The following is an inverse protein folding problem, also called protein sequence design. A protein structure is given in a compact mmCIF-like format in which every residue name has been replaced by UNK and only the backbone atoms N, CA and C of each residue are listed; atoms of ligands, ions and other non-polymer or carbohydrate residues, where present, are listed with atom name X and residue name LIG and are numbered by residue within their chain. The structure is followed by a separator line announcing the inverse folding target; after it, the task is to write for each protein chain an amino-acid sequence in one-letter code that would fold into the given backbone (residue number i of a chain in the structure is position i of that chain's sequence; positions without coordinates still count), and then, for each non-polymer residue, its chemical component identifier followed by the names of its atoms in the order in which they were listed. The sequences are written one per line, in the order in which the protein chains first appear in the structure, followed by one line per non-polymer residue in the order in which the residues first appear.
data_IF_009285616965
#
_entry.id   IF_009285616965
#
_cell.length_a   1.000
_cell.length_b   1.000
_cell.length_c   1.000
_cell.angle_alpha   90.00
_cell.angle_beta   90.00
_cell.angle_gamma   90.00
#
_symmetry.space_group_name_H-M   'P 1'
#
loop_
_entity.id
_entity.type
_entity.pdbx_description
1 polymer ?
#
# COMPACT_ATOMS: atom_id res chain seq x y z
N UNK A 1 -18.89 -10.12 -13.49
CA UNK A 1 -19.02 -8.73 -13.46
C UNK A 1 -18.44 -7.92 -14.83
N UNK A 2 -18.98 -6.98 -15.68
CA UNK A 2 -18.59 -6.86 -17.20
C UNK A 2 -17.44 -6.33 -16.94
N UNK A 3 -16.61 -5.97 -16.10
CA UNK A 3 -15.61 -5.41 -15.72
C UNK A 3 -14.20 -5.36 -16.28
N UNK A 4 -13.44 -6.15 -17.41
CA UNK A 4 -12.70 -6.39 -17.66
C UNK A 4 -12.61 -6.35 -19.25
N UNK A 5 -12.63 -5.13 -20.14
CA UNK A 5 -12.18 -5.24 -21.65
C UNK A 5 -11.60 -3.79 -21.91
N UNK A 6 -10.71 -3.29 -20.98
CA UNK A 6 -9.89 -2.20 -21.05
C UNK A 6 -8.72 -2.10 -21.97
N UNK A 7 -8.79 -2.23 -23.05
CA UNK A 7 -8.05 -2.57 -23.59
C UNK A 7 -6.73 -1.82 -24.57
N UNK A 8 -7.30 -0.38 -23.94
CA UNK A 8 -6.25 0.69 -24.40
C UNK A 8 -6.19 1.56 -23.45
N UNK A 9 -5.26 2.44 -23.26
CA UNK A 9 -4.99 3.63 -22.38
C UNK A 9 -6.42 4.82 -22.76
N UNK A 10 -6.75 4.64 -23.59
CA UNK A 10 -7.70 5.81 -24.43
C UNK A 10 -9.13 5.49 -24.07
N UNK A 11 -9.65 3.96 -23.77
CA UNK A 11 -10.41 3.37 -22.93
C UNK A 11 -10.49 4.12 -21.60
N UNK A 12 -9.33 3.27 -21.27
CA UNK A 12 -9.48 3.68 -19.25
C UNK A 12 -9.67 5.18 -18.97
N UNK A 13 -8.66 5.83 -19.63
CA UNK A 13 -9.33 8.16 -19.75
C UNK A 13 -10.24 7.93 -19.92
N UNK A 14 -10.97 7.69 -20.90
CA UNK A 14 -12.34 7.51 -21.32
C UNK A 14 -13.03 6.87 -20.31
N UNK A 15 -12.93 6.12 -19.36
CA UNK A 15 -13.86 5.04 -18.37
C UNK A 15 -13.64 6.41 -17.16
N UNK A 16 -12.49 6.95 -16.74
CA UNK A 16 -12.14 8.11 -16.08
C UNK A 16 -13.73 9.12 -15.84
N UNK A 17 -13.78 9.57 -17.10
CA UNK A 17 -14.43 11.01 -17.03
C UNK A 17 -15.91 10.48 -17.40
N UNK A 18 -16.01 9.08 -17.84
CA UNK A 18 -17.60 8.68 -17.64
C UNK A 18 -18.06 8.22 -16.51
N UNK A 19 -17.78 7.68 -14.96
CA UNK A 19 -17.90 8.17 -13.87
C UNK A 19 -17.59 9.02 -13.08
N UNK A 20 -17.06 10.29 -13.32
CA UNK A 20 -17.27 11.54 -13.37
C UNK A 20 -18.79 12.16 -13.69
N UNK A 21 -18.95 11.60 -14.74
CA UNK A 21 -20.26 12.23 -15.76
C UNK A 21 -21.45 11.66 -15.21
N UNK A 22 -21.43 10.44 -14.38
CA UNK A 22 -22.37 9.51 -13.55
C UNK A 22 -22.73 9.40 -12.03
N UNK A 23 -21.75 10.84 -11.89
CA UNK A 23 -21.36 11.34 -10.40
C UNK A 23 -21.19 10.08 -9.58
N UNK A 24 -20.32 9.23 -10.06
CA UNK A 24 -19.83 8.33 -8.97
C UNK A 24 -18.36 8.64 -8.79
N UNK A 25 -17.50 9.48 -9.37
CA UNK A 25 -16.67 9.98 -8.61
C UNK A 25 -15.86 11.44 -8.76
N UNK A 26 -15.70 12.21 -8.25
CA UNK A 26 -15.57 13.39 -8.11
C UNK A 26 -14.39 14.01 -8.43
N UNK A 27 -14.67 15.00 -9.54
CA UNK A 27 -14.00 15.76 -10.49
C UNK A 27 -12.65 16.05 -9.78
N UNK A 28 -12.28 16.48 -8.92
CA UNK A 28 -10.84 16.02 -8.01
C UNK A 28 -10.20 14.80 -7.85
N UNK A 29 -11.03 13.99 -7.65
CA UNK A 29 -10.00 12.99 -7.19
C UNK A 29 -9.83 12.46 -8.85
N UNK A 30 -11.04 12.33 -9.60
CA UNK A 30 -10.22 12.08 -11.20
C UNK A 30 -9.07 12.88 -11.83
N UNK A 31 -9.25 14.38 -11.90
CA UNK A 31 -7.98 14.54 -12.48
C UNK A 31 -6.73 14.44 -11.36
N UNK A 32 -6.88 14.54 -9.86
CA UNK A 32 -5.46 13.82 -9.55
C UNK A 32 -5.40 12.52 -10.03
N UNK A 33 -6.19 11.58 -10.15
CA UNK A 33 -5.77 10.34 -10.85
C UNK A 33 -5.51 10.31 -12.00
N UNK A 34 -5.61 11.13 -13.02
CA UNK A 34 -5.14 10.96 -14.36
C UNK A 34 -3.68 11.54 -13.69
N UNK A 35 -3.38 12.89 -13.12
CA UNK A 35 -1.74 13.16 -12.98
C UNK A 35 -1.09 11.96 -12.30
N UNK A 36 -1.63 11.12 -11.53
CA UNK A 36 -1.12 10.08 -10.95
C UNK A 36 -0.45 8.60 -12.51
N UNK A 37 -1.73 8.70 -12.83
CA UNK A 37 -1.83 7.89 -14.14
C UNK A 37 -0.57 8.03 -14.65
N UNK A 38 -0.37 9.22 -15.53
CA UNK A 38 0.97 9.70 -16.25
C UNK A 38 2.29 9.59 -15.50
N UNK A 39 2.39 9.87 -14.61
CA UNK A 39 3.20 10.07 -13.35
C UNK A 39 3.82 8.49 -13.77
N UNK A 40 3.14 7.50 -12.83
CA UNK A 40 3.06 6.25 -13.02
C UNK A 40 3.78 5.35 -13.98
N UNK A 41 3.13 6.02 -15.06
CA UNK A 41 3.23 5.39 -16.81
C UNK A 41 4.62 5.53 -16.83
N UNK A 42 4.84 7.03 -17.04
CA UNK A 42 6.43 7.20 -17.34
C UNK A 42 7.10 6.62 -16.50
N UNK A 43 7.42 6.15 -14.76
CA UNK A 43 8.04 5.77 -14.13
C UNK A 43 8.83 4.15 -14.66
N UNK A 44 7.40 3.11 -14.55
CA UNK A 44 7.23 2.06 -14.83
C UNK A 44 7.90 1.72 -15.87
N UNK A 45 7.53 2.87 -17.46
CA UNK A 45 7.99 2.49 -18.63
C UNK A 45 9.80 2.52 -18.77
N UNK A 46 10.24 3.50 -17.85
CA UNK A 46 11.63 3.62 -17.83
C UNK A 46 12.41 2.80 -17.70
N UNK A 47 11.69 1.63 -16.78
CA UNK A 47 12.82 -0.08 -16.11
C UNK A 47 13.35 -0.53 -17.23
N UNK A 48 12.41 -0.41 -18.38
CA UNK A 48 13.23 -1.59 -19.55
C UNK A 48 12.32 -2.75 -19.71
N UNK A 49 11.43 -3.26 -19.01
CA UNK A 49 10.63 -4.56 -18.84
C UNK A 49 9.64 -4.28 -19.70
N UNK A 50 9.93 -5.82 -20.39
CA UNK A 50 9.44 -5.84 -21.95
C UNK A 50 7.54 -5.76 -21.84
N UNK A 51 7.51 -6.22 -20.56
CA UNK A 51 5.82 -6.32 -20.08
C UNK A 51 5.53 -5.09 -19.13
N UNK A 52 6.43 -3.94 -19.21
CA UNK A 52 6.33 -2.47 -18.26
C UNK A 52 5.01 -2.06 -18.72
N UNK A 53 4.40 -2.02 -20.09
CA UNK A 53 2.76 -1.34 -20.36
C UNK A 53 1.69 -1.88 -19.78
N UNK A 54 1.46 -3.38 -20.08
CA UNK A 54 0.91 -4.36 -19.60
C UNK A 54 0.72 -3.96 -17.98
N UNK A 55 1.95 -4.51 -17.14
CA UNK A 55 1.68 -4.08 -15.51
C UNK A 55 1.18 -2.68 -15.25
N UNK A 56 1.85 -1.70 -16.01
CA UNK A 56 1.43 -0.70 -16.01
C UNK A 56 -0.30 -0.07 -16.08
N UNK A 57 -0.61 -0.90 -16.83
CA UNK A 57 -2.20 -0.78 -17.09
C UNK A 57 -2.89 -1.62 -16.54
N UNK A 58 -2.42 -2.41 -15.82
CA UNK A 58 -3.27 -3.79 -14.67
C UNK A 58 -3.41 -2.83 -13.71
N UNK A 59 -2.28 -1.89 -12.55
CA UNK A 59 -1.83 -1.48 -11.61
C UNK A 59 -2.77 -0.55 -11.26
N UNK A 60 -3.24 0.38 -12.65
CA UNK A 60 -3.67 1.44 -12.94
C UNK A 60 -5.55 1.07 -12.47
N UNK A 61 -5.52 -0.34 -13.43
CA UNK A 61 -6.85 -0.47 -13.52
C UNK A 61 -7.44 -0.98 -12.07
N UNK A 62 -6.48 -1.52 -11.48
CA UNK A 62 -6.87 -2.22 -10.15
C UNK A 62 -6.73 -1.31 -9.30
N UNK A 63 -6.11 -0.15 -9.14
CA UNK A 63 -6.24 1.06 -8.15
C UNK A 63 -7.70 2.01 -8.37
N UNK A 64 -7.81 1.91 -9.92
CA UNK A 64 -9.08 2.70 -9.73
C UNK A 64 -10.17 1.82 -9.62
N UNK A 65 -10.30 0.63 -9.69
CA UNK A 65 -11.64 0.29 -9.06
C UNK A 65 -11.85 0.18 -8.20
N UNK A 66 -10.37 -0.14 -7.30
CA UNK A 66 -10.27 0.12 -5.46
C UNK A 66 -10.68 1.64 -5.07
N UNK A 67 -10.46 2.62 -6.03
CA UNK A 67 -10.49 3.97 -5.49
C UNK A 67 -12.48 4.15 -5.62
N UNK A 68 -12.97 3.97 -6.62
CA UNK A 68 -14.25 3.93 -7.04
C UNK A 68 -15.34 3.18 -6.28
N UNK A 69 -14.67 2.09 -5.64
CA UNK A 69 -15.36 1.04 -4.66
C UNK A 69 -15.43 1.95 -3.60
N UNK A 70 -14.23 2.82 -3.16
CA UNK A 70 -14.43 3.27 -2.36
C UNK A 70 -14.53 4.62 -2.20
N UNK A 71 -15.15 5.17 -2.91
CA UNK A 71 -16.25 6.43 -3.37
C UNK A 71 -17.66 5.91 -2.95
N UNK A 72 -17.98 4.68 -3.84
CA UNK A 72 -19.22 4.52 -3.44
C UNK A 72 -19.71 3.24 -2.37
N UNK A 73 -18.52 2.93 -1.35
CA UNK A 73 -18.84 2.80 -0.05
C UNK A 73 -17.61 2.99 0.89
N UNK A 74 -17.28 4.50 1.32
CA UNK A 74 -15.87 4.59 2.21
C UNK A 74 -15.70 3.59 3.14
N UNK A 75 -14.33 3.26 3.06
CA UNK A 75 -14.09 2.95 4.48
C UNK A 75 -13.67 3.27 5.38
N UNK A 76 -13.80 2.90 6.84
CA UNK A 76 -13.62 3.90 8.21
C UNK A 76 -12.20 2.91 8.16
N UNK A 77 -11.52 3.79 8.77
CA UNK A 77 -10.20 3.05 10.09
C UNK A 77 -10.16 2.73 10.96
N UNK A 78 -10.33 1.69 11.81
CA UNK A 78 -10.40 1.93 13.56
C UNK A 78 -9.24 2.10 13.92
N UNK A 79 -8.95 2.28 15.07
CA UNK A 79 -7.72 2.81 15.71
C UNK A 79 -6.71 2.31 15.79
N UNK A 80 -6.84 0.42 15.41
CA UNK A 80 -6.11 -0.53 15.12
C UNK A 80 -6.96 -1.26 13.89
N UNK A 81 -5.60 -0.93 12.78
CA UNK A 81 -6.22 -1.90 11.43
C UNK A 81 -5.80 -2.89 11.33
N UNK A 82 -6.20 -3.91 10.93
CA UNK A 82 -5.26 -5.89 10.10
C UNK A 82 -5.65 -5.26 8.85
N UNK A 83 -4.21 -5.72 8.07
CA UNK A 83 -4.34 -5.74 6.61
C UNK A 83 -5.42 -6.48 6.15
N UNK A 84 -6.58 -5.97 4.99
CA UNK A 84 -7.77 -6.85 4.28
C UNK A 84 -6.65 -7.93 3.34
N UNK A 85 -6.71 -8.86 3.35
CA UNK A 85 -6.61 -10.13 2.52
C UNK A 85 -7.59 -10.69 1.63
N UNK A 86 -8.78 -10.53 2.10
CA UNK A 86 -10.06 -11.36 1.70
C UNK A 86 -10.96 -10.62 1.58
N UNK A 87 -11.83 -10.41 0.41
CA UNK A 87 -12.33 -11.36 -0.49
C UNK A 87 -11.23 -10.43 -1.87
N UNK A 88 -10.54 -9.37 -1.70
CA UNK A 88 -9.52 -8.70 -2.44
C UNK A 88 -8.25 -8.36 -1.50
N UNK A 89 -7.02 -9.22 -1.87
CA UNK A 89 -5.88 -9.10 -1.30
C UNK A 89 -5.39 -7.69 -1.33
N UNK A 90 -5.59 -7.25 -0.89
CA UNK A 90 -4.98 -5.32 -0.73
C UNK A 90 -3.59 -5.49 -0.56
N UNK A 91 -2.90 -6.05 0.38
CA UNK A 91 -1.59 -6.32 0.56
C UNK A 91 -0.94 -6.71 -0.45
N UNK A 92 -1.21 -7.63 -1.37
CA UNK A 92 -1.06 -8.30 -2.57
C UNK A 92 -0.62 -7.12 -3.99
N UNK A 93 -2.07 -6.92 -3.93
CA UNK A 93 -2.25 -5.38 -4.85
C UNK A 93 -1.33 -4.21 -4.39
N UNK A 94 -1.17 -3.87 -3.42
CA UNK A 94 -0.02 -2.78 -2.68
C UNK A 94 1.68 -3.20 -3.52
N UNK A 95 1.65 -4.51 -2.75
CA UNK A 95 3.15 -5.16 -3.10
C UNK A 95 3.53 -5.02 -4.98
N UNK A 96 2.08 -5.33 -5.30
CA UNK A 96 2.24 -5.57 -7.30
C UNK A 96 2.45 -4.11 -7.73
N UNK A 97 1.95 -3.02 -7.11
CA UNK A 97 1.81 -1.86 -7.29
C UNK A 97 3.16 -1.04 -7.54
N UNK A 98 3.80 -1.23 -6.61
CA UNK A 98 4.90 -0.68 -6.37
C UNK A 98 6.17 -1.56 -6.80
N UNK A 99 6.38 -3.24 -6.72
CA UNK A 99 7.15 -3.54 -7.58
C UNK A 99 7.79 -3.00 -8.34
N UNK A 100 7.16 -2.71 -9.28
CA UNK A 100 7.59 -2.07 -10.79
C UNK A 100 8.48 -0.77 -10.77
N UNK A 101 8.28 -0.31 -9.85
CA UNK A 101 9.29 1.13 -9.33
C UNK A 101 10.33 0.89 -8.61
N UNK A 102 10.92 -0.38 -7.95
CA UNK A 102 11.49 -0.55 -7.11
C UNK A 102 12.95 -1.54 -8.19
N UNK A 103 14.03 -0.33 -8.28
CA UNK A 103 14.87 -0.86 -8.92
C UNK A 103 16.19 -1.89 -7.85
N UNK A 104 15.54 -3.52 -7.88
CA UNK A 104 16.39 -4.55 -6.85
C UNK A 104 17.79 -4.48 -7.65
N UNK A 105 18.33 -4.30 -7.69
CA UNK A 105 19.45 -4.48 -8.59
C UNK A 105 20.27 -3.61 -7.75
N UNK A 106 20.34 -2.18 -7.61
CA UNK A 106 20.71 -1.16 -7.08
C UNK A 106 19.85 -1.13 -5.98
N UNK A 107 19.01 -1.74 -5.19
CA UNK A 107 18.55 -1.85 -3.68
C UNK A 107 19.34 -2.48 -2.90
N UNK A 108 19.53 -2.01 -1.71
CA UNK A 108 20.50 -3.19 -1.09
C UNK A 108 19.76 -3.01 0.78
N UNK A 109 19.56 -4.23 1.10
CA UNK A 109 19.45 -4.14 2.68
C UNK A 109 20.62 -4.69 3.65
N UNK A 110 20.98 -3.25 4.47
CA UNK A 110 21.72 -3.94 5.61
C UNK A 110 21.54 -4.64 6.51
N UNK A 111 22.34 -5.56 7.19
CA UNK A 111 22.24 -6.19 8.47
C UNK A 111 21.58 -7.31 8.58
N UNK A 112 21.07 -7.80 7.71
CA UNK A 112 19.76 -8.94 7.49
C UNK A 112 19.70 -9.73 8.42
N UNK A 113 20.62 -10.13 9.08
CA UNK A 113 20.55 -10.94 9.91
C UNK A 113 20.10 -10.64 11.52
N UNK A 114 20.09 -9.14 11.75
CA UNK A 114 19.23 -8.36 12.56
C UNK A 114 17.95 -8.90 12.43
N UNK A 115 17.26 -9.13 11.17
CA UNK A 115 15.49 -9.88 11.05
C UNK A 115 15.60 -11.10 11.37
N UNK A 116 16.70 -11.78 11.15
CA UNK A 116 16.20 -13.08 11.86
C UNK A 116 16.37 -13.46 13.11
N UNK A 117 16.87 -11.82 13.83
CA UNK A 117 17.33 -12.13 15.48
C UNK A 117 16.19 -11.53 15.81
N UNK A 118 15.22 -10.41 15.12
CA UNK A 118 13.99 -9.72 15.56
C UNK A 118 12.83 -11.25 15.57
N UNK A 119 12.75 -12.05 14.45
CA UNK A 119 11.86 -12.87 14.27
C UNK A 119 12.31 -13.99 15.42
N UNK A 120 12.99 -13.89 15.67
CA UNK A 120 13.28 -15.05 17.01
C UNK A 120 13.25 -14.58 18.39
N UNK A 121 12.53 -13.21 18.85
CA UNK A 121 12.41 -12.99 19.86
C UNK A 121 11.03 -12.71 19.65
N UNK A 122 10.29 -12.25 18.70
CA UNK A 122 9.25 -12.71 18.66
C UNK A 122 8.35 -13.57 18.83
N UNK A 123 9.20 -14.67 18.42
CA UNK A 123 8.84 -16.69 18.51
C UNK A 123 8.78 -16.61 20.15
N UNK A 124 9.93 -15.77 20.77
CA UNK A 124 9.44 -15.78 22.42
C UNK A 124 8.55 -15.16 22.91
N UNK A 125 8.22 -14.56 22.64
CA UNK A 125 6.69 -13.52 22.67
C UNK A 125 6.92 -11.75 23.14
N UNK A 126 8.20 -11.84 22.65
CA UNK A 126 8.58 -10.40 22.81
C UNK A 126 8.02 -9.53 21.90
N UNK A 127 7.86 -7.72 22.08
CA UNK A 127 7.61 -7.24 21.22
C UNK A 127 9.17 -6.39 20.71
N UNK A 128 9.08 -6.73 18.95
CA UNK A 128 9.91 -5.90 18.39
C UNK A 128 9.26 -4.53 17.91
N UNK A 129 10.07 -3.28 18.33
CA UNK A 129 9.95 -1.93 18.04
C UNK A 129 10.99 -1.26 17.43
N UNK A 130 10.89 -1.27 15.79
CA UNK A 130 11.67 -0.38 14.93
C UNK A 130 11.39 1.51 14.97
N UNK A 131 12.46 1.71 15.61
CA UNK A 131 12.54 3.21 15.33
C UNK A 131 13.34 3.44 13.89
N UNK A 132 12.17 4.04 13.03
CA UNK A 132 12.86 4.23 11.34
C UNK A 132 12.43 6.08 11.04
N UNK A 133 13.22 6.45 10.29
CA UNK A 133 13.08 7.71 9.57
C UNK A 133 11.60 7.24 8.25
N UNK A 134 11.06 7.75 8.12
CA UNK A 134 10.06 8.59 6.75
C UNK A 134 10.41 9.25 5.59
N UNK A 135 10.32 8.51 4.66
CA UNK A 135 10.67 9.71 3.30
C UNK A 135 9.20 9.18 2.40
N UNK A 136 8.30 8.19 2.34
CA UNK A 136 7.80 7.92 1.09
C UNK A 136 6.21 7.44 1.89
N UNK A 137 4.73 7.82 1.54
CA UNK A 137 3.86 6.87 1.85
C UNK A 137 4.25 5.33 1.19
N UNK A 138 4.92 4.92 0.53
CA UNK A 138 5.50 3.79 -0.41
C UNK A 138 6.13 2.93 0.84
N UNK A 139 6.80 3.51 1.78
CA UNK A 139 7.63 2.62 2.90
C UNK A 139 7.16 1.58 3.14
N UNK A 140 6.14 1.60 3.61
CA UNK A 140 5.72 -0.10 4.07
C UNK A 140 5.44 -1.06 3.09
N UNK A 141 5.49 -0.59 1.52
CA UNK A 141 5.53 -1.69 0.27
C UNK A 141 7.16 -2.18 -0.03
N UNK A 142 7.73 -0.99 0.10
CA UNK A 142 9.46 -0.97 -0.09
C UNK A 142 10.20 -1.74 0.77
N UNK A 143 9.56 -1.42 1.85
CA UNK A 143 10.36 -2.54 3.25
C UNK A 143 9.96 -4.03 3.32
N UNK A 144 8.65 -3.60 2.65
CA UNK A 144 7.92 -5.31 2.89
C UNK A 144 8.61 -6.47 1.34
N UNK A 145 8.38 -5.60 0.37
CA UNK A 145 9.10 -5.74 -1.12
C UNK A 145 10.76 -5.93 -0.90
N UNK A 146 11.51 -5.33 0.33
CA UNK A 146 12.77 -5.66 0.42
C UNK A 146 13.23 -6.56 1.02
N UNK A 147 11.96 -7.31 2.49
CA UNK A 147 12.26 -8.48 3.15
C UNK A 147 11.46 -9.75 2.89
N UNK A 148 10.73 -9.65 1.32
CA UNK A 148 10.02 -10.62 0.93
C UNK A 148 10.36 -11.99 1.26
N UNK A 149 11.46 -12.13 0.54
CA UNK A 149 12.18 -13.35 0.05
C UNK A 149 12.85 -13.79 1.25
N UNK A 150 14.07 -12.87 2.49
CA UNK A 150 14.68 -13.24 3.51
C UNK A 150 13.70 -13.87 4.30
N UNK A 151 12.81 -12.67 4.76
CA UNK A 151 11.75 -12.53 6.19
C UNK A 151 10.37 -12.50 5.70
N UNK A 152 9.83 -13.35 4.94
CA UNK A 152 8.41 -13.53 4.45
C UNK A 152 6.99 -12.90 5.97
N UNK A 153 7.55 -13.78 6.86
CA UNK A 153 6.66 -13.26 8.15
C UNK A 153 6.77 -11.70 8.85
N UNK A 154 7.83 -11.14 8.72
CA UNK A 154 8.33 -9.96 9.31
C UNK A 154 7.62 -8.81 8.00
N UNK A 155 7.94 -8.62 6.36
CA UNK A 155 7.37 -8.28 5.38
C UNK A 155 5.54 -8.12 5.60
N UNK A 156 4.88 -9.11 5.79
CA UNK A 156 3.25 -9.22 6.23
C UNK A 156 2.93 -8.94 7.48
N UNK A 157 3.52 -8.65 8.72
CA UNK A 157 2.95 -8.53 9.80
C UNK A 157 3.59 -7.62 10.95
N UNK A 158 4.46 -6.44 9.94
CA UNK A 158 4.58 -5.45 10.69
C UNK A 158 3.49 -4.24 10.50
N UNK A 159 3.12 -3.95 11.78
CA UNK A 159 2.26 -2.93 11.82
C UNK A 159 2.60 -1.09 11.97
N UNK A 160 2.33 -0.32 10.71
CA UNK A 160 3.05 0.69 10.67
C UNK A 160 1.88 1.86 11.74
N UNK A 161 2.46 3.28 12.47
CA UNK A 161 1.94 3.79 12.95
C UNK A 161 1.96 5.03 11.75
N UNK A 162 0.57 4.90 11.70
CA UNK A 162 -0.06 6.15 10.94
C UNK A 162 -0.68 7.55 11.14
N UNK A 163 -0.95 8.09 10.39
CA UNK A 163 -1.47 9.28 10.65
C UNK A 163 -2.86 9.39 9.81
N UNK A 164 -3.20 10.60 9.60
CA UNK A 164 -4.71 11.25 8.88
C UNK A 164 -4.55 11.10 7.43
N UNK A 165 -3.47 11.21 6.68
CA UNK A 165 -3.57 11.77 5.23
C UNK A 165 -3.50 10.82 4.61
N UNK A 166 -2.85 9.52 4.51
CA UNK A 166 -3.13 8.39 3.89
C UNK A 166 -4.32 7.31 4.33
N UNK A 167 -4.80 7.81 5.34
CA UNK A 167 -6.23 7.16 5.63
C UNK A 167 -7.41 7.90 5.20
N UNK A 168 -6.96 9.18 4.61
CA UNK A 168 -8.26 10.06 3.92
C UNK A 168 -8.69 10.31 2.59
N UNK A 169 -7.19 10.81 2.14
CA UNK A 169 -6.92 10.38 0.59
C UNK A 169 -7.30 9.34 0.25
N UNK A 170 -8.31 9.52 -1.10
CA UNK A 170 -8.71 8.38 -2.06
C UNK A 170 -7.96 7.54 -2.80
N UNK A 171 -6.91 8.13 -3.12
CA UNK A 171 -6.00 7.51 -4.05
C UNK A 171 -4.98 6.87 -3.03
N UNK A 172 -4.76 7.11 -1.91
CA UNK A 172 -4.37 6.58 -0.73
C UNK A 172 -4.28 5.36 -0.01
N UNK A 173 -5.72 4.90 0.23
CA UNK A 173 -6.66 4.14 0.92
C UNK A 173 -6.57 2.84 0.61
N UNK A 174 -6.33 3.03 -0.83
CA UNK A 174 -6.59 1.47 -1.06
C UNK A 174 -5.28 0.64 -0.64
N UNK A 175 -3.86 1.44 -0.97
CA UNK A 175 -2.39 0.97 -0.10
C UNK A 175 -2.63 0.91 1.08
N UNK A 176 -3.29 1.58 1.92
CA UNK A 176 -3.32 1.79 3.52
C UNK A 176 -3.97 0.71 4.37
N UNK A 177 -5.78 0.14 3.58
CA UNK A 177 -5.85 -1.14 3.33
C UNK A 177 -4.98 -2.20 3.43
N UNK A 178 -4.37 -2.32 2.32
CA UNK A 178 -3.65 -3.40 2.46
C UNK A 178 -2.55 -3.52 3.26
N UNK A 179 -2.43 -2.74 4.74
CA UNK A 179 -1.11 -2.52 5.78
C UNK A 179 -1.92 -3.15 7.53
N UNK A 180 -1.54 -3.49 8.14
CA UNK A 180 -1.60 -3.81 9.59
C UNK A 180 -1.06 -2.42 10.15
N UNK A 181 -2.13 -1.50 10.64
CA UNK A 181 -2.00 0.63 11.17
C UNK A 181 -2.28 0.14 12.32
N UNK A 182 -1.41 1.33 13.15
CA UNK A 182 -1.99 1.68 14.37
C UNK A 182 -2.11 3.50 13.91
N UNK A 183 -3.59 4.04 14.39
CA UNK A 183 -3.80 5.37 13.97
C UNK A 183 -3.74 6.13 14.94
N UNK A 184 -3.05 7.05 14.92
CA UNK A 184 -2.29 8.24 16.32
C UNK A 184 -3.05 9.59 15.26
N UNK A 185 -3.83 10.11 16.23
CA UNK A 185 -3.78 11.47 16.02
C UNK A 185 -3.13 12.85 16.47
N UNK A 186 -2.02 12.42 15.36
CA UNK A 186 -0.98 13.24 15.52
C UNK A 186 -1.15 14.21 14.19
N UNK A 187 -0.53 15.74 14.54
CA UNK A 187 -0.07 16.34 13.43
C UNK A 187 1.37 16.33 12.71
N UNK A 188 1.80 15.19 13.27
CA UNK A 188 2.81 14.72 13.19
C UNK A 188 2.99 14.08 11.48
N UNK A 189 3.87 14.52 10.75
CA UNK A 189 4.85 14.17 9.39
C UNK A 189 5.26 12.79 10.30
N UNK A 190 4.86 11.56 10.32
CA UNK A 190 5.10 9.92 10.59
C UNK A 190 6.25 10.25 11.12
N UNK A 191 6.58 10.13 12.45
CA UNK A 191 7.49 9.29 13.52
C UNK A 191 7.22 7.56 12.64
N UNK A 192 7.46 6.82 12.15
CA UNK A 192 7.33 5.05 11.77
C UNK A 192 7.96 5.03 13.40
N UNK A 193 7.04 4.58 13.95
CA UNK A 193 7.05 3.45 15.03
C UNK A 193 6.52 1.97 14.11
N UNK A 194 7.42 1.27 13.48
CA UNK A 194 6.72 -0.01 13.32
C UNK A 194 6.63 -0.77 14.19
N UNK A 195 5.67 -1.57 14.62
CA UNK A 195 5.86 -2.42 16.08
C UNK A 195 5.40 -4.27 15.25
N UNK A 196 6.13 -5.19 15.54
CA UNK A 196 5.88 -6.48 15.58
C UNK A 196 5.17 -7.16 16.59
N UNK A 197 3.93 -7.84 16.71
CA UNK A 197 3.34 -8.21 17.96
C UNK A 197 2.93 -9.33 17.75
N UNK A 198 3.60 -10.83 18.78
CA UNK A 198 3.07 -11.98 18.41
C UNK A 198 1.80 -12.05 18.49
N UNK A 199 1.09 -13.48 17.41
CA UNK A 199 0.13 -13.48 17.53
C UNK A 199 -0.99 -14.17 18.36
N UNK A 200 -0.78 -14.45 19.75
CA UNK A 200 -0.96 -14.06 20.30
C UNK A 200 -1.85 -12.75 21.73
N UNK A 201 -1.64 -11.94 20.81
CA UNK A 201 -2.11 -10.71 21.35
C UNK A 201 -2.72 -9.42 20.66
N UNK A 202 -4.16 -9.74 20.35
CA UNK A 202 -5.18 -9.11 19.66
C UNK A 202 -5.87 -7.78 20.59
N UNK A 203 -4.95 -7.87 21.98
CA UNK A 203 -5.71 -7.68 22.94
C UNK A 203 -4.71 -6.32 23.55
N UNK A 204 -3.65 -5.84 23.29
CA UNK A 204 -2.61 -4.97 23.56
C UNK A 204 -3.10 -3.27 23.93
N UNK A 205 -4.07 -2.72 24.36
CA UNK A 205 -4.23 -1.40 25.00
C UNK A 205 -2.42 -0.75 24.99
N UNK A 206 -1.37 -0.45 23.89
CA UNK A 206 -0.61 0.03 23.90
C UNK A 206 -0.65 1.51 24.22
N UNK A 207 -2.11 2.27 23.85
CA UNK A 207 -2.50 3.39 23.64
C UNK A 207 -3.67 4.09 24.51
N UNK A 208 -3.36 3.05 25.94
CA UNK A 208 -4.58 3.92 26.52
C UNK A 208 -3.93 4.32 27.97
#
# INVERSE_FOLDING_TARGET
SPLLDVRSEQEFVLRVRKEVERGKLRPDVADNFENLYYNYKNAVLQNGDPNAYQIMLSNMMDLFDRVLLDEENPFTFQPYHKAIREPFDYYTFGQNYIRPLVDFRNSYVGNISVFSDMENQLRQGHNVVLMSNHQTEADPAVIALSLERSNPWISENIVYVAGDRVLTDPLCKPFSMGRSVCIIMLNCCFCFLLILLPESISHLNIFS
#
